data_IF_358328233047
#
_entry.id   IF_358328233047
#
_cell.length_a   1.000
_cell.length_b   1.000
_cell.length_c   1.000
_cell.angle_alpha   90.00
_cell.angle_beta   90.00
_cell.angle_gamma   90.00
#
_symmetry.space_group_name_H-M   'P 1'
#
loop_
_entity.id
_entity.type
_entity.pdbx_description
1 polymer ?
#
# COMPACT_ATOMS: atom_id res chain seq x y z
N UNK A 1 -5.17 24.25 26.30
CA UNK A 1 -3.85 24.19 26.18
C UNK A 1 -3.09 25.46 25.14
N UNK A 2 -2.49 26.14 25.89
CA UNK A 2 -2.07 27.71 25.16
C UNK A 2 -0.99 27.25 24.86
N UNK A 3 -0.76 27.18 23.12
CA UNK A 3 0.60 27.05 22.76
C UNK A 3 1.50 28.25 22.90
N UNK A 4 1.96 28.50 23.64
CA UNK A 4 2.98 29.79 23.88
C UNK A 4 4.06 30.41 22.28
N UNK A 5 3.94 31.48 22.31
CA UNK A 5 4.18 31.97 20.86
C UNK A 5 5.77 31.35 20.45
N UNK A 6 6.45 31.00 21.57
CA UNK A 6 7.74 30.63 21.90
C UNK A 6 8.00 29.13 21.30
N UNK A 7 6.46 28.15 21.67
CA UNK A 7 7.00 27.02 21.12
C UNK A 7 6.63 26.93 19.15
N UNK A 8 5.65 28.02 18.98
CA UNK A 8 5.82 28.79 17.60
C UNK A 8 6.90 28.84 16.71
N UNK A 9 7.74 29.41 17.33
CA UNK A 9 8.68 30.07 16.83
C UNK A 9 9.86 29.03 16.95
N UNK A 10 10.15 28.01 17.57
CA UNK A 10 10.73 27.01 17.39
C UNK A 10 10.18 25.93 16.67
N UNK A 11 9.31 25.36 16.93
CA UNK A 11 8.82 24.54 16.09
C UNK A 11 8.55 24.83 14.58
N UNK A 12 8.05 25.99 14.20
CA UNK A 12 7.83 26.27 12.52
C UNK A 12 8.60 27.00 11.80
N UNK A 13 8.97 28.42 12.51
CA UNK A 13 10.01 29.39 12.35
C UNK A 13 11.45 29.37 11.75
N UNK A 14 12.32 28.25 13.56
CA UNK A 14 13.27 28.04 13.09
C UNK A 14 13.99 26.83 12.09
N UNK A 15 12.94 26.03 11.97
CA UNK A 15 12.95 25.14 10.41
C UNK A 15 12.99 25.59 9.34
N UNK A 16 11.98 26.52 9.35
CA UNK A 16 11.77 27.15 7.65
C UNK A 16 13.46 28.39 7.65
N UNK A 17 13.78 28.74 8.69
CA UNK A 17 15.14 29.43 8.59
C UNK A 17 16.11 28.99 8.00
N UNK A 18 16.34 27.56 8.65
CA UNK A 18 17.09 26.29 8.52
C UNK A 18 16.97 26.23 7.12
N UNK A 19 15.82 25.69 6.55
CA UNK A 19 15.72 24.91 5.21
C UNK A 19 15.92 26.34 4.42
N UNK A 20 15.33 27.45 4.62
CA UNK A 20 15.92 28.24 3.60
C UNK A 20 17.51 28.92 3.30
N UNK A 21 18.40 28.81 4.28
CA UNK A 21 19.89 28.66 4.75
C UNK A 21 20.33 27.27 3.51
N UNK A 22 19.79 26.56 4.43
CA UNK A 22 20.03 25.18 3.54
C UNK A 22 20.10 24.83 1.60
N UNK A 23 18.80 25.33 1.40
CA UNK A 23 18.59 25.08 0.12
C UNK A 23 19.03 26.64 -0.54
N UNK A 24 19.47 27.58 -0.05
CA UNK A 24 20.71 28.51 -0.47
C UNK A 24 22.07 28.07 -1.06
N UNK A 25 22.68 26.99 -0.05
CA UNK A 25 23.76 26.98 0.61
C UNK A 25 23.89 25.75 -0.42
N UNK A 26 23.01 24.97 -0.63
CA UNK A 26 22.96 23.76 -1.79
C UNK A 26 22.18 23.81 -3.36
N UNK A 27 22.03 24.71 -3.62
CA UNK A 27 21.51 25.55 -5.00
C UNK A 27 20.17 24.31 -5.70
N UNK A 28 19.60 23.43 -5.13
CA UNK A 28 18.72 22.86 -5.44
C UNK A 28 16.96 23.22 -4.77
N UNK A 29 16.12 22.86 -5.68
CA UNK A 29 14.61 23.28 -5.99
C UNK A 29 14.35 22.86 -4.44
N UNK A 30 13.19 24.51 -4.53
CA UNK A 30 12.42 24.27 -3.28
C UNK A 30 11.55 23.55 -2.99
N UNK A 31 10.97 22.89 -3.96
CA UNK A 31 9.97 21.88 -4.04
C UNK A 31 10.11 20.38 -3.35
N UNK A 32 11.16 20.14 -2.54
CA UNK A 32 11.58 19.25 -2.28
C UNK A 32 11.86 19.16 -0.67
N UNK A 33 12.20 20.44 -0.46
CA UNK A 33 11.66 21.17 0.94
C UNK A 33 10.62 21.04 1.50
N UNK A 34 9.61 21.68 0.43
CA UNK A 34 8.18 21.86 0.99
C UNK A 34 7.71 20.84 1.50
N UNK A 35 7.99 19.51 0.63
CA UNK A 35 7.61 18.25 1.11
C UNK A 35 8.18 17.91 2.13
N UNK A 36 9.46 18.03 2.26
CA UNK A 36 10.29 17.81 3.66
C UNK A 36 9.28 18.48 5.20
N UNK A 37 9.09 19.75 4.54
CA UNK A 37 8.05 20.76 5.93
C UNK A 37 6.70 20.04 6.35
N UNK A 38 5.97 19.31 5.20
CA UNK A 38 5.07 18.55 5.45
C UNK A 38 4.85 17.09 5.90
N UNK A 39 6.23 16.48 5.81
CA UNK A 39 6.93 15.54 6.09
C UNK A 39 7.10 15.54 7.63
N UNK A 40 7.82 16.28 8.14
CA UNK A 40 8.82 16.79 9.60
C UNK A 40 7.33 17.30 10.37
N UNK A 41 6.15 17.73 9.63
CA UNK A 41 4.56 18.01 10.35
C UNK A 41 3.76 17.00 10.63
N UNK A 42 3.92 16.28 9.54
CA UNK A 42 3.36 15.13 9.75
C UNK A 42 3.86 14.07 11.00
N UNK A 43 4.90 14.07 10.48
CA UNK A 43 5.52 12.83 11.91
C UNK A 43 5.91 13.61 13.04
N UNK A 44 5.80 15.11 13.38
CA UNK A 44 5.64 15.46 14.66
C UNK A 44 4.21 15.51 15.07
N UNK A 45 2.91 15.42 14.31
CA UNK A 45 1.64 15.03 14.46
C UNK A 45 1.33 13.41 15.21
N UNK A 46 2.38 12.68 14.10
CA UNK A 46 2.57 11.26 14.49
C UNK A 46 2.88 10.72 16.04
N UNK A 47 4.32 11.32 16.00
CA UNK A 47 4.88 11.55 17.49
C UNK A 47 3.76 11.74 18.70
N UNK A 48 3.14 13.52 18.53
CA UNK A 48 2.54 13.88 19.20
C UNK A 48 1.44 12.97 19.85
N UNK A 49 0.79 12.66 18.54
CA UNK A 49 -0.48 11.43 18.70
C UNK A 49 -0.16 10.28 19.25
N UNK A 50 1.16 9.77 19.17
CA UNK A 50 1.42 8.57 19.78
C UNK A 50 1.77 8.76 21.53
N UNK A 51 1.75 10.14 21.65
CA UNK A 51 2.11 10.51 23.11
C UNK A 51 3.62 10.47 23.54
N UNK A 52 4.56 10.78 22.54
CA UNK A 52 5.90 10.45 22.75
C UNK A 52 6.60 12.00 22.11
N UNK A 53 7.37 12.76 23.44
CA UNK A 53 7.81 13.82 23.48
C UNK A 53 9.11 13.46 22.65
N UNK A 54 9.36 12.97 21.45
CA UNK A 54 10.58 13.53 20.52
C UNK A 54 10.63 14.57 20.01
N UNK A 55 12.23 15.59 20.58
CA UNK A 55 12.23 16.93 20.27
C UNK A 55 12.45 16.75 18.45
N UNK A 56 12.35 17.61 17.96
CA UNK A 56 12.18 18.48 17.09
C UNK A 56 13.42 18.20 16.42
N UNK A 57 14.59 18.68 17.41
CA UNK A 57 16.03 18.71 16.92
C UNK A 57 16.95 17.35 16.63
N UNK A 58 16.01 16.60 16.98
CA UNK A 58 16.83 14.78 17.09
C UNK A 58 16.25 14.58 15.53
N UNK A 59 15.03 15.05 14.78
CA UNK A 59 14.76 14.99 13.79
C UNK A 59 15.25 15.46 12.46
N UNK A 60 15.52 16.82 12.67
CA UNK A 60 16.52 17.72 11.73
C UNK A 60 17.89 16.70 11.45
N UNK A 61 19.27 16.63 12.00
CA UNK A 61 20.01 15.67 11.63
C UNK A 61 20.02 14.44 10.85
N UNK A 62 19.11 13.82 11.56
CA UNK A 62 18.39 12.49 10.57
C UNK A 62 18.02 12.47 9.40
N UNK A 63 16.88 13.57 9.35
CA UNK A 63 16.16 13.88 7.54
C UNK A 63 17.67 15.09 7.02
N UNK A 64 18.56 15.59 7.73
CA UNK A 64 19.89 15.64 6.96
C UNK A 64 21.18 15.08 5.98
N UNK A 65 20.70 14.41 7.12
CA UNK A 65 22.00 13.20 6.89
C UNK A 65 20.80 12.21 5.59
N UNK A 66 19.80 11.92 5.85
CA UNK A 66 19.19 11.03 4.89
C UNK A 66 19.15 11.59 3.24
N UNK A 67 18.99 13.54 3.30
CA UNK A 67 19.07 14.55 2.39
C UNK A 67 20.76 14.26 1.93
N UNK A 68 21.14 14.05 2.61
CA UNK A 68 22.88 14.24 1.83
C UNK A 68 23.39 13.19 1.10
N UNK A 69 22.52 11.71 1.84
CA UNK A 69 22.89 10.64 0.96
C UNK A 69 21.90 10.37 -0.55
N UNK A 70 20.96 11.04 -0.57
CA UNK A 70 19.06 10.89 -1.46
C UNK A 70 19.27 11.85 -2.92
N UNK A 71 19.92 12.82 -2.88
CA UNK A 71 20.47 13.25 -4.08
C UNK A 71 18.79 14.44 -4.37
N UNK A 72 19.49 15.15 -5.71
CA UNK A 72 17.63 16.15 -5.45
C UNK A 72 16.33 16.07 -6.12
N UNK A 73 16.19 14.71 -6.44
CA UNK A 73 14.69 14.80 -6.83
C UNK A 73 14.03 13.70 -6.13
N UNK A 74 12.94 13.86 -4.83
CA UNK A 74 12.19 12.88 -4.23
C UNK A 74 10.51 13.58 -4.78
N UNK A 75 10.10 12.56 -6.52
CA UNK A 75 8.59 12.69 -6.35
C UNK A 75 8.73 11.15 -7.11
N UNK A 76 8.64 10.31 -5.79
CA UNK A 76 8.79 8.64 -6.87
C UNK A 76 10.11 8.63 -7.32
N UNK A 77 11.08 8.02 -6.53
CA UNK A 77 12.04 7.67 -7.45
C UNK A 77 12.16 5.92 -7.21
N UNK A 78 11.37 5.51 -8.12
CA UNK A 78 11.27 4.01 -8.05
C UNK A 78 12.77 3.61 -8.74
N UNK A 79 13.49 4.36 -9.31
CA UNK A 79 14.46 3.71 -10.73
C UNK A 79 15.55 4.38 -10.59
N UNK A 80 16.61 4.30 -11.42
CA UNK A 80 17.97 4.06 -11.32
C UNK A 80 18.87 5.27 -12.05
N UNK A 81 18.73 6.66 -11.04
CA UNK A 81 19.94 7.42 -11.34
C UNK A 81 21.19 6.23 -10.85
N UNK A 82 21.91 5.82 -11.58
CA UNK A 82 23.26 5.22 -12.22
C UNK A 82 23.56 4.16 -11.24
N UNK A 83 22.92 3.61 -9.81
CA UNK A 83 22.95 2.95 -8.76
C UNK A 83 24.25 3.43 -7.92
N UNK A 84 24.24 4.89 -7.97
CA UNK A 84 24.75 6.19 -7.16
C UNK A 84 24.21 5.87 -5.63
N UNK A 85 23.19 5.59 -5.36
CA UNK A 85 23.16 5.47 -4.01
C UNK A 85 21.94 3.54 -3.77
N UNK A 86 22.18 3.03 -3.57
CA UNK A 86 22.32 1.25 -3.69
C UNK A 86 20.92 1.27 -2.47
N UNK A 87 20.64 2.32 -1.27
CA UNK A 87 19.49 2.12 -0.26
C UNK A 87 18.33 2.63 -0.65
N UNK A 88 18.31 3.42 -1.58
CA UNK A 88 16.80 4.28 -2.32
C UNK A 88 15.35 3.85 -1.01
N UNK A 89 15.75 3.97 0.26
CA UNK A 89 15.20 4.07 1.07
C UNK A 89 13.90 5.41 1.07
N UNK A 90 12.82 5.00 0.76
CA UNK A 90 11.66 6.55 1.18
C UNK A 90 11.38 6.73 2.78
N UNK A 91 12.14 8.35 2.99
CA UNK A 91 12.35 8.84 3.74
C UNK A 91 11.08 8.24 5.02
N UNK A 92 9.95 7.90 4.58
CA UNK A 92 8.78 7.73 5.51
C UNK A 92 9.44 6.12 6.18
N UNK A 93 9.64 5.54 5.41
CA UNK A 93 10.12 4.05 5.78
C UNK A 93 11.07 3.98 6.70
N UNK A 94 12.16 5.07 6.07
CA UNK A 94 12.97 5.29 7.24
C UNK A 94 12.98 5.57 8.29
N UNK A 95 12.28 6.55 8.30
CA UNK A 95 11.77 7.57 9.98
C UNK A 95 10.94 6.29 10.59
N UNK A 96 10.13 5.67 9.88
CA UNK A 96 9.08 4.64 10.39
C UNK A 96 10.17 3.55 11.15
N UNK A 97 10.76 3.01 10.88
CA UNK A 97 11.97 1.89 11.11
C UNK A 97 13.22 2.78 12.43
N UNK A 98 12.95 3.76 12.05
CA UNK A 98 13.87 4.15 13.48
C UNK A 98 12.72 4.17 14.74
N UNK A 99 11.67 5.08 14.43
CA UNK A 99 10.82 4.89 15.99
C UNK A 99 10.17 3.48 15.90
N UNK A 100 10.13 2.17 15.00
CA UNK A 100 9.93 0.98 15.27
C UNK A 100 11.39 0.61 16.06
N UNK A 101 12.37 0.64 15.69
CA UNK A 101 13.37 0.18 16.10
C UNK A 101 13.92 0.40 17.92
N UNK A 102 13.40 1.61 17.64
CA UNK A 102 13.41 2.42 19.30
C UNK A 102 12.84 2.01 20.13
N UNK A 103 11.37 1.88 19.40
CA UNK A 103 10.06 1.21 20.67
C UNK A 103 10.25 -0.03 20.54
N UNK A 104 11.13 -0.96 19.80
CA UNK A 104 11.28 -2.33 20.40
C UNK A 104 12.34 -2.26 20.97
N UNK A 105 13.37 -1.82 21.41
CA UNK A 105 14.39 -2.10 22.05
C UNK A 105 13.91 -1.38 23.48
N UNK A 106 13.20 0.15 23.27
CA UNK A 106 12.45 0.09 24.78
C UNK A 106 11.75 -1.04 26.00
N UNK A 107 10.90 -1.73 24.66
CA UNK A 107 10.08 -2.71 25.27
C UNK A 107 10.70 -3.84 25.34
N UNK A 108 11.96 -4.34 24.90
CA UNK A 108 12.62 -5.20 24.89
C UNK A 108 13.20 -5.36 26.60
N UNK A 109 14.18 -3.99 26.60
CA UNK A 109 14.51 -3.62 27.50
C UNK A 109 13.74 -3.67 28.94
N UNK A 110 12.30 -3.14 28.89
CA UNK A 110 11.30 -3.69 29.92
C UNK A 110 10.74 -4.81 30.07
N UNK A 111 11.18 -5.52 29.38
CA UNK A 111 10.21 -6.74 29.78
C UNK A 111 8.87 -6.82 29.07
N UNK A 112 8.20 -5.82 28.28
CA UNK A 112 7.09 -5.63 27.47
C UNK A 112 6.66 -6.05 26.31
N UNK A 113 7.15 -6.72 25.76
CA UNK A 113 7.18 -7.49 25.01
C UNK A 113 6.35 -9.44 24.69
N UNK A 114 5.34 -9.11 24.15
CA UNK A 114 4.99 -10.58 23.74
C UNK A 114 5.19 -10.82 23.46
N UNK A 115 5.96 -12.06 23.56
CA UNK A 115 6.35 -13.02 22.83
C UNK A 115 5.44 -14.69 22.20
N UNK A 116 4.68 -14.70 21.32
CA UNK A 116 3.80 -15.62 21.08
C UNK A 116 3.54 -15.66 19.36
N UNK A 117 3.02 -16.76 18.95
CA UNK A 117 3.18 -17.33 17.51
C UNK A 117 3.63 -16.18 16.61
N UNK A 118 2.50 -15.51 16.69
CA UNK A 118 2.46 -14.34 15.68
C UNK A 118 3.72 -13.38 15.86
N UNK A 119 3.99 -13.06 16.90
CA UNK A 119 5.93 -12.03 17.19
C UNK A 119 6.54 -13.01 16.32
N UNK A 120 6.50 -13.63 16.89
CA UNK A 120 8.08 -14.72 16.45
C UNK A 120 7.58 -15.19 14.57
N UNK A 121 6.88 -15.54 14.47
CA UNK A 121 6.47 -15.44 13.02
C UNK A 121 6.77 -14.80 12.23
N UNK A 122 6.58 -13.00 12.68
CA UNK A 122 6.74 -12.09 11.96
C UNK A 122 7.92 -11.90 11.74
N UNK A 123 8.69 -11.97 13.04
CA UNK A 123 10.12 -11.89 12.92
C UNK A 123 11.06 -12.80 12.40
N UNK A 124 10.43 -14.06 12.34
CA UNK A 124 10.81 -15.30 11.33
C UNK A 124 11.17 -15.21 9.75
N UNK A 125 9.66 -14.26 9.27
CA UNK A 125 9.61 -13.93 7.99
C UNK A 125 10.67 -12.62 7.34
N UNK A 126 10.78 -11.49 8.82
CA UNK A 126 11.32 -10.52 8.16
C UNK A 126 12.62 -10.91 8.44
N UNK A 127 13.31 -11.84 9.23
CA UNK A 127 14.81 -12.20 9.39
C UNK A 127 15.00 -12.99 7.73
N UNK A 128 14.47 -13.92 7.51
CA UNK A 128 14.14 -15.28 6.20
C UNK A 128 14.44 -14.19 5.25
N UNK A 129 13.20 -13.33 4.80
CA UNK A 129 12.89 -12.65 3.88
C UNK A 129 14.21 -11.50 3.68
N UNK A 130 14.69 -11.17 4.66
CA UNK A 130 15.79 -10.03 4.60
C UNK A 130 17.35 -10.96 4.32
N UNK A 131 17.74 -11.63 4.97
CA UNK A 131 18.46 -12.89 4.76
C UNK A 131 18.52 -13.42 3.50
N UNK A 132 17.41 -13.73 2.79
CA UNK A 132 17.56 -14.28 1.50
C UNK A 132 18.05 -13.64 0.39
N UNK A 133 17.45 -12.06 0.66
CA UNK A 133 17.80 -10.51 -0.30
C UNK A 133 19.28 -9.93 -0.40
N UNK A 134 19.77 -10.73 1.02
CA UNK A 134 20.98 -9.77 1.49
C UNK A 134 21.58 -10.65 0.71
N UNK A 135 21.75 -12.36 0.70
CA UNK A 135 22.65 -13.17 0.41
C UNK A 135 22.70 -13.26 -0.85
N UNK A 136 22.06 -13.11 -1.63
CA UNK A 136 21.50 -13.39 -2.81
C UNK A 136 21.84 -11.62 -4.06
N UNK A 137 21.57 -10.75 -3.22
CA UNK A 137 21.52 -9.24 -4.00
C UNK A 137 22.62 -8.24 -3.17
N UNK A 138 22.93 -8.63 -1.80
CA UNK A 138 23.66 -7.59 -1.20
C UNK A 138 23.35 -6.04 -0.95
N UNK A 139 23.79 -5.49 -0.71
CA UNK A 139 22.64 -3.89 -0.17
C UNK A 139 22.30 -3.53 -1.70
N UNK A 140 22.19 -3.53 -2.40
CA UNK A 140 21.29 -3.28 -3.85
C UNK A 140 19.93 -4.19 -3.51
N UNK A 141 19.31 -4.98 -3.12
CA UNK A 141 18.25 -5.77 -3.07
C UNK A 141 17.78 -5.28 -1.71
N UNK A 142 18.45 -4.27 -0.74
CA UNK A 142 18.36 -4.08 0.63
C UNK A 142 16.73 -3.11 0.19
N UNK A 143 16.74 -2.45 -0.68
CA UNK A 143 15.71 -1.14 -1.07
C UNK A 143 13.79 -2.25 -1.12
N UNK A 144 14.18 -3.18 -1.90
CA UNK A 144 12.98 -3.94 -1.93
C UNK A 144 12.41 -4.99 -0.88
N UNK A 145 13.62 -5.61 -0.68
CA UNK A 145 13.16 -5.73 1.14
C UNK A 145 12.69 -5.30 1.90
N UNK A 146 12.98 -3.97 2.19
CA UNK A 146 12.70 -2.94 3.26
C UNK A 146 11.26 -2.46 2.98
N UNK A 147 11.06 -1.88 1.65
CA UNK A 147 9.70 -1.57 1.11
C UNK A 147 8.18 -2.93 0.65
N UNK A 148 8.67 -3.48 0.61
CA UNK A 148 8.23 -4.65 0.10
C UNK A 148 7.53 -5.57 1.56
N UNK A 149 8.27 -5.45 2.43
CA UNK A 149 7.92 -6.51 3.65
C UNK A 149 8.60 -5.84 5.00
N UNK A 150 10.18 -5.42 5.43
CA UNK A 150 9.71 -4.99 6.87
C UNK A 150 8.97 -3.50 6.90
N UNK A 151 8.73 -2.65 6.21
CA UNK A 151 7.93 -1.49 6.89
C UNK A 151 6.69 -2.08 6.65
N UNK A 152 5.83 -2.76 5.75
CA UNK A 152 4.73 -3.05 6.38
C UNK A 152 4.51 -4.24 7.56
N UNK A 153 5.19 -5.00 7.63
CA UNK A 153 5.63 -6.05 8.93
C UNK A 153 5.59 -5.39 10.49
N UNK A 154 6.77 -4.48 9.96
CA UNK A 154 6.86 -4.26 11.64
C UNK A 154 5.78 -2.79 12.47
N UNK A 155 5.10 -2.28 10.66
CA UNK A 155 4.30 -1.41 11.39
C UNK A 155 3.49 -2.36 12.16
N UNK A 156 2.68 -3.56 11.88
CA UNK A 156 1.72 -4.10 12.29
C UNK A 156 2.65 -4.94 13.59
N UNK A 157 3.65 -4.98 13.32
CA UNK A 157 4.61 -5.44 14.58
C UNK A 157 4.03 -4.48 15.51
N UNK A 158 4.62 -3.66 15.47
CA UNK A 158 4.23 -2.37 16.56
C UNK A 158 3.04 -1.71 17.20
N UNK A 159 1.56 -1.93 17.00
CA UNK A 159 0.67 -2.12 17.08
C UNK A 159 0.20 -3.36 17.83
N UNK A 160 0.91 -4.53 17.02
CA UNK A 160 0.47 -5.50 18.00
C UNK A 160 1.02 -5.91 19.32
N UNK A 161 2.31 -5.20 19.35
CA UNK A 161 3.03 -4.95 20.66
C UNK A 161 2.62 -3.96 21.70
N UNK A 162 1.81 -3.17 21.01
CA UNK A 162 1.38 -1.82 22.03
C UNK A 162 0.32 -1.81 23.09
N UNK A 163 0.68 -2.17 24.32
CA UNK A 163 0.15 -2.63 25.28
C UNK A 163 -1.57 -2.00 25.16
N UNK A 164 -1.62 -0.17 25.07
CA UNK A 164 -2.54 0.71 25.02
C UNK A 164 -2.76 1.34 23.87
N UNK A 165 -3.46 1.31 22.83
CA UNK A 165 -4.06 2.13 21.90
C UNK A 165 -5.18 2.90 21.99
N UNK A 166 -4.69 4.37 21.32
CA UNK A 166 -5.97 5.00 21.75
C UNK A 166 -6.32 4.79 20.65
N UNK A 167 -7.81 4.29 20.55
CA UNK A 167 -8.68 3.76 19.32
C UNK A 167 -9.37 5.42 18.84
N UNK A 168 -9.41 6.04 19.44
CA UNK A 168 -10.17 7.30 18.66
C UNK A 168 -8.99 8.06 17.85
N UNK A 169 -7.79 8.15 18.30
CA UNK A 169 -7.02 8.87 17.79
C UNK A 169 -6.51 7.82 16.04
N UNK A 170 -6.63 6.63 16.51
CA UNK A 170 -6.27 5.50 14.87
C UNK A 170 -7.43 5.88 14.20
N UNK A 171 -8.97 6.67 14.89
CA UNK A 171 -9.83 6.40 13.96
C UNK A 171 -10.11 7.69 13.45
N UNK A 172 -8.83 8.57 14.02
CA UNK A 172 -9.27 9.80 13.46
C UNK A 172 -7.84 10.00 12.37
N UNK A 173 -6.80 9.37 12.54
CA UNK A 173 -6.11 8.95 11.26
C UNK A 173 -6.75 8.36 10.08
N UNK A 174 -7.54 7.27 10.06
CA UNK A 174 -8.44 6.67 9.45
C UNK A 174 -9.43 7.60 8.13
N UNK A 175 -10.27 8.72 8.82
CA UNK A 175 -11.22 9.57 8.72
C UNK A 175 -10.37 10.31 7.90
N UNK A 176 -8.96 10.77 8.52
CA UNK A 176 -8.20 11.74 7.50
C UNK A 176 -7.60 11.26 6.44
N UNK A 177 -7.22 9.47 6.19
CA UNK A 177 -7.06 8.89 5.07
C UNK A 177 -7.95 8.64 4.10
N UNK A 178 -9.23 8.44 4.60
CA UNK A 178 -10.54 8.56 3.59
C UNK A 178 -10.92 9.51 3.32
N UNK A 179 -10.78 11.10 3.95
CA UNK A 179 -10.27 12.25 3.34
C UNK A 179 -9.65 12.69 2.04
N UNK A 180 -8.32 12.28 2.33
CA UNK A 180 -7.24 11.79 1.31
C UNK A 180 -7.77 11.02 0.06
N UNK A 181 -8.31 10.07 0.15
CA UNK A 181 -8.51 8.98 -0.75
C UNK A 181 -9.77 9.86 -1.30
N UNK A 182 -10.52 10.35 -0.91
CA UNK A 182 -12.04 11.20 -1.70
C UNK A 182 -11.02 12.32 -2.40
N UNK A 183 -10.38 13.02 -1.95
CA UNK A 183 -9.36 13.72 -2.73
C UNK A 183 -9.16 13.15 -4.05
N UNK A 184 -8.41 12.28 -3.64
CA UNK A 184 -7.47 11.46 -4.73
C UNK A 184 -8.52 11.03 -5.94
N UNK A 185 -10.03 10.54 -5.57
CA UNK A 185 -10.76 9.69 -6.09
C UNK A 185 -11.26 11.11 -7.27
N UNK A 186 -11.86 11.52 -6.52
CA UNK A 186 -12.43 13.36 -7.50
C UNK A 186 -11.33 13.85 -8.32
N UNK A 187 -10.43 13.72 -7.41
CA UNK A 187 -8.97 14.07 -8.80
C UNK A 187 -8.97 13.12 -10.18
N UNK A 188 -9.33 11.99 -9.81
CA UNK A 188 -9.54 11.10 -10.76
C UNK A 188 -10.46 11.14 -11.49
N UNK A 189 -11.86 11.45 -11.07
CA UNK A 189 -12.87 11.55 -11.87
C UNK A 189 -13.10 12.65 -13.25
N UNK A 190 -11.53 13.67 -12.29
CA UNK A 190 -11.74 14.99 -12.90
C UNK A 190 -10.26 14.71 -14.08
N UNK A 191 -9.34 14.27 -14.12
CA UNK A 191 -8.97 13.66 -14.84
C UNK A 191 -9.34 12.81 -15.66
N UNK A 192 -10.09 11.95 -15.71
CA UNK A 192 -10.49 11.44 -16.96
C UNK A 192 -11.65 12.23 -17.79
N UNK A 193 -12.37 13.12 -17.36
CA UNK A 193 -13.16 13.90 -18.33
C UNK A 193 -12.06 14.40 -19.08
N UNK A 194 -11.11 15.53 -17.87
CA UNK A 194 -9.98 16.13 -19.07
C UNK A 194 -9.26 15.54 -19.88
N UNK A 195 -8.92 14.17 -19.64
CA UNK A 195 -7.56 13.49 -20.38
C UNK A 195 -6.59 14.04 -19.48
N UNK A 196 -6.63 14.57 -18.54
CA UNK A 196 -4.76 15.53 -18.44
C UNK A 196 -4.69 15.00 -16.75
N UNK A 197 -3.60 14.58 -16.82
CA UNK A 197 -2.81 14.48 -15.45
C UNK A 197 -2.03 15.09 -15.19
N UNK A 198 -1.63 16.15 -14.10
CA UNK A 198 -0.67 17.45 -13.68
C UNK A 198 0.74 16.66 -13.30
N UNK A 199 0.80 14.96 -13.39
CA UNK A 199 2.11 14.32 -13.32
C UNK A 199 2.41 13.43 -14.66
N UNK A 200 1.42 13.99 -15.80
CA UNK A 200 1.81 13.09 -16.99
C UNK A 200 3.23 13.26 -17.25
N UNK A 201 3.71 15.30 -17.22
CA UNK A 201 5.47 15.32 -17.58
C UNK A 201 6.13 14.27 -16.87
N UNK A 202 6.25 13.95 -15.60
CA UNK A 202 6.55 13.27 -14.75
C UNK A 202 6.46 12.11 -14.71
N UNK A 203 5.85 11.41 -15.82
CA UNK A 203 5.65 9.72 -15.46
C UNK A 203 6.06 9.44 -17.10
N UNK A 204 5.86 10.52 -18.40
CA UNK A 204 6.63 10.33 -19.58
C UNK A 204 8.65 10.77 -19.02
N UNK A 205 8.60 11.91 -18.80
CA UNK A 205 10.05 11.88 -18.18
C UNK A 205 11.09 10.47 -17.78
N UNK A 206 10.30 9.51 -17.02
CA UNK A 206 10.76 8.43 -16.07
C UNK A 206 10.64 7.06 -17.41
N UNK A 207 10.30 7.43 -18.36
CA UNK A 207 10.25 5.85 -19.50
C UNK A 207 9.73 4.82 -18.75
N UNK A 208 8.42 5.09 -18.38
CA UNK A 208 7.66 4.49 -17.78
C UNK A 208 6.90 3.23 -18.49
N UNK A 209 6.92 2.20 -18.50
CA UNK A 209 6.65 1.47 -19.35
C UNK A 209 5.35 0.38 -19.76
N UNK A 210 4.64 1.14 -18.52
CA UNK A 210 3.05 0.87 -18.58
C UNK A 210 2.60 2.28 -19.04
N UNK A 211 3.09 3.15 -19.41
CA UNK A 211 2.28 4.29 -19.67
C UNK A 211 1.84 4.12 -21.35
N UNK A 212 2.42 3.71 -22.08
CA UNK A 212 2.21 3.62 -23.31
C UNK A 212 0.57 2.68 -23.68
N UNK A 213 0.70 1.45 -22.47
CA UNK A 213 -0.70 1.07 -22.38
C UNK A 213 -1.89 1.85 -22.11
N UNK A 214 -1.72 2.79 -21.86
CA UNK A 214 -2.40 4.02 -21.26
C UNK A 214 -3.63 4.85 -22.17
N UNK A 215 -3.03 4.48 -23.27
CA UNK A 215 -3.84 5.39 -24.32
C UNK A 215 -4.26 4.75 -25.82
N UNK A 216 -3.79 3.05 -25.70
CA UNK A 216 -3.98 2.12 -26.66
C UNK A 216 -5.68 1.91 -26.38
N UNK A 217 -5.91 2.09 -25.36
CA UNK A 217 -6.95 1.00 -25.36
C UNK A 217 -8.37 1.97 -24.41
N UNK A 218 -8.08 3.08 -24.57
CA UNK A 218 -9.21 4.55 -23.93
C UNK A 218 -8.48 5.20 -22.49
N UNK A 219 -8.75 6.60 -22.59
CA UNK A 219 -7.82 7.09 -21.47
C UNK A 219 -8.53 6.07 -19.77
N UNK A 220 -7.05 5.62 -18.85
CA UNK A 220 -7.12 5.22 -18.02
C UNK A 220 -6.50 6.52 -16.58
N UNK A 221 -7.14 6.38 -15.69
CA UNK A 221 -6.91 7.14 -14.21
C UNK A 221 -5.41 7.03 -14.00
N UNK A 222 -4.80 7.91 -13.97
CA UNK A 222 -3.28 7.38 -13.24
C UNK A 222 -3.27 8.17 -11.79
N UNK A 223 -3.58 9.07 -11.22
CA UNK A 223 -3.70 9.82 -10.55
C UNK A 223 -2.42 10.27 -10.35
N UNK A 224 -2.40 10.54 -9.02
CA UNK A 224 -1.09 10.87 -7.98
C UNK A 224 -0.28 9.55 -8.08
N UNK A 225 -1.19 8.43 -7.85
CA UNK A 225 -0.64 6.94 -7.42
C UNK A 225 0.20 6.54 -8.54
N UNK A 226 -0.21 6.63 -9.70
CA UNK A 226 0.64 6.49 -11.46
C UNK A 226 0.04 4.88 -11.73
N UNK A 227 0.39 4.04 -11.31
CA UNK A 227 -0.08 2.51 -12.54
C UNK A 227 -1.69 2.52 -12.20
N UNK A 228 -2.37 2.38 -13.37
CA UNK A 228 -4.00 2.16 -13.33
C UNK A 228 -4.46 1.17 -12.59
N UNK A 229 -3.30 -0.20 -11.82
CA UNK A 229 -3.96 -1.27 -11.19
C UNK A 229 -3.81 -0.82 -10.09
N UNK A 230 -2.45 0.16 -9.40
CA UNK A 230 -1.77 0.30 -7.98
C UNK A 230 -3.66 1.70 -7.65
N UNK A 231 -3.70 2.32 -8.45
CA UNK A 231 -4.83 3.29 -8.23
C UNK A 231 -6.19 2.00 -8.14
N UNK A 232 -6.54 0.91 -8.89
CA UNK A 232 -7.67 0.19 -8.33
C UNK A 232 -7.65 -0.83 -6.89
N UNK A 233 -6.02 -1.34 -7.00
CA UNK A 233 -6.56 -1.56 -4.96
C UNK A 233 -6.30 -0.51 -4.12
N UNK A 234 -5.55 1.03 -4.62
CA UNK A 234 -5.65 2.14 -3.71
C UNK A 234 -7.02 2.03 -3.39
N UNK A 235 -8.13 2.07 -4.35
CA UNK A 235 -9.77 2.44 -3.93
C UNK A 235 -10.20 1.42 -3.39
N UNK A 236 -10.13 -0.01 -4.31
CA UNK A 236 -10.75 -1.43 -3.09
C UNK A 236 -10.17 -1.08 -1.68
N UNK A 237 -9.62 -0.70 -1.06
CA UNK A 237 -8.47 -0.76 0.26
C UNK A 237 -9.26 0.54 0.82
N UNK A 238 -9.56 1.70 -0.24
CA UNK A 238 -10.43 2.87 0.54
C UNK A 238 -11.73 2.22 0.85
N UNK A 239 -12.71 1.60 0.25
CA UNK A 239 -14.02 0.88 -0.02
C UNK A 239 -13.84 -0.05 1.57
N UNK A 240 -12.99 -0.53 1.41
CA UNK A 240 -13.04 -1.70 2.80
C UNK A 240 -12.87 -0.91 4.07
N UNK A 241 -12.03 0.32 4.08
CA UNK A 241 -11.89 1.16 5.12
C UNK A 241 -12.84 1.76 5.43
N UNK A 242 -13.77 2.45 4.54
CA UNK A 242 -15.28 2.69 4.45
C UNK A 242 -16.27 2.19 5.36
N UNK A 243 -16.36 0.89 4.98
CA UNK A 243 -17.04 -0.13 5.10
C UNK A 243 -16.79 -0.51 7.02
N UNK A 244 -15.48 -0.51 7.08
CA UNK A 244 -15.13 -0.68 8.74
C UNK A 244 -14.86 0.23 9.55
N UNK A 245 -15.01 1.76 9.05
CA UNK A 245 -14.85 2.88 9.86
C UNK A 245 -16.33 3.50 9.91
N UNK A 246 -17.13 4.01 8.84
CA UNK A 246 -18.35 4.88 8.33
C UNK A 246 -19.62 3.89 8.47
N UNK A 247 -20.13 4.69 9.67
CA UNK A 247 -21.22 4.19 10.34
C UNK A 247 -22.91 4.63 9.84
N UNK A 248 -22.71 5.62 9.33
CA UNK A 248 -23.59 6.66 8.35
C UNK A 248 -23.91 6.20 7.31
N UNK A 249 -24.83 5.44 6.89
CA UNK A 249 -25.33 4.54 5.56
C UNK A 249 -25.11 5.91 4.64
N UNK A 250 -25.53 6.83 4.77
CA UNK A 250 -25.82 7.75 3.46
C UNK A 250 -24.38 8.09 3.19
N UNK A 251 -23.57 8.93 4.16
CA UNK A 251 -22.31 8.77 3.56
C UNK A 251 -21.29 7.36 3.42
N UNK A 252 -21.66 6.28 4.08
CA UNK A 252 -20.98 5.39 3.26
C UNK A 252 -21.19 4.70 2.16
N UNK A 253 -22.43 4.92 1.63
CA UNK A 253 -23.00 3.97 0.47
C UNK A 253 -22.66 5.43 -0.74
N UNK A 254 -22.32 6.51 -0.33
CA UNK A 254 -21.63 8.05 -1.29
C UNK A 254 -20.48 7.59 -1.26
N UNK A 255 -19.21 7.38 -0.91
CA UNK A 255 -18.26 6.95 -0.71
C UNK A 255 -17.84 5.62 -1.53
N UNK A 256 -18.63 4.71 -1.32
CA UNK A 256 -18.04 3.76 -1.77
C UNK A 256 -18.74 3.56 -3.34
N UNK A 257 -19.95 4.38 -3.90
CA UNK A 257 -20.30 4.47 -5.68
C UNK A 257 -19.08 5.38 -5.67
N UNK A 258 -18.55 6.33 -5.32
CA UNK A 258 -17.31 7.20 -5.72
C UNK A 258 -16.20 6.52 -6.32
N UNK A 259 -15.64 5.32 -4.96
CA UNK A 259 -14.70 4.34 -5.15
C UNK A 259 -15.07 3.67 -6.30
N UNK A 260 -16.18 2.76 -6.68
CA UNK A 260 -16.59 2.14 -7.36
C UNK A 260 -16.30 2.51 -8.47
N UNK A 261 -16.86 4.37 -8.66
CA UNK A 261 -16.46 4.37 -9.90
C UNK A 261 -15.25 4.60 -10.43
N UNK A 262 -14.61 5.22 -9.25
CA UNK A 262 -12.80 5.45 -10.11
C UNK A 262 -12.19 4.44 -10.37
N UNK A 263 -12.64 2.90 -9.16
CA UNK A 263 -12.03 1.69 -9.95
C UNK A 263 -12.92 1.39 -11.42
N UNK A 264 -13.88 1.65 -12.09
CA UNK A 264 -14.25 1.80 -13.05
C UNK A 264 -13.40 2.37 -14.35
N UNK A 265 -13.23 3.83 -13.57
CA UNK A 265 -11.78 4.33 -14.36
C UNK A 265 -10.68 3.74 -14.30
N UNK A 266 -10.28 3.28 -13.63
CA UNK A 266 -9.15 2.66 -14.21
C UNK A 266 -9.18 1.99 -14.95
N UNK A 267 -9.93 1.26 -15.22
CA UNK A 267 -10.32 0.40 -16.54
C UNK A 267 -9.67 -1.31 -15.94
N UNK A 268 -9.57 -1.24 -14.35
CA UNK A 268 -9.27 -2.96 -13.90
C UNK A 268 -10.30 -3.51 -13.71
N UNK A 269 -10.98 -4.47 -14.66
CA UNK A 269 -11.88 -5.97 -14.97
C UNK A 269 -11.60 -6.47 -13.69
N UNK A 270 -10.70 -7.46 -13.35
CA UNK A 270 -10.34 -8.14 -11.82
C UNK A 270 -10.87 -7.72 -10.76
N UNK A 271 -10.29 -6.30 -10.55
CA UNK A 271 -10.55 -5.37 -9.17
C UNK A 271 -12.11 -5.27 -9.46
N UNK A 272 -12.45 -4.66 -10.14
CA UNK A 272 -13.71 -3.85 -10.60
C UNK A 272 -15.06 -4.78 -10.01
N UNK A 273 -14.82 -6.39 -10.86
CA UNK A 273 -15.46 -7.59 -9.98
C UNK A 273 -15.59 -7.96 -8.60
N UNK A 274 -14.14 -7.47 -8.48
CA UNK A 274 -13.85 -7.68 -6.09
C UNK A 274 -14.62 -6.89 -5.66
N UNK A 275 -14.83 -5.44 -6.51
CA UNK A 275 -15.11 -4.94 -5.39
C UNK A 275 -16.72 -4.77 -5.17
N UNK A 276 -17.11 -5.55 -5.70
CA UNK A 276 -18.84 -6.05 -5.25
C UNK A 276 -18.67 -7.05 -4.44
N UNK A 277 -17.82 -7.89 -4.00
CA UNK A 277 -17.96 -8.82 -3.01
C UNK A 277 -17.61 -7.29 -1.75
N UNK A 278 -17.00 -6.29 -1.84
CA UNK A 278 -17.05 -5.31 -0.49
C UNK A 278 -18.32 -4.59 -0.70
N UNK A 279 -19.30 -4.78 -1.20
CA UNK A 279 -20.57 -3.61 -1.57
C UNK A 279 -21.52 -4.82 -0.92
N UNK A 280 -21.39 -5.76 -0.80
CA UNK A 280 -22.32 -6.74 -0.79
C UNK A 280 -22.11 -6.78 0.72
N UNK A 281 -20.96 -6.58 1.20
CA UNK A 281 -20.47 -6.83 2.56
C UNK A 281 -21.55 -6.33 3.53
N UNK A 282 -21.96 -6.82 4.50
CA UNK A 282 -23.04 -6.47 5.38
C UNK A 282 -22.53 -6.84 7.38
N UNK A 283 -21.90 -5.92 7.87
CA UNK A 283 -21.84 -6.39 9.17
C UNK A 283 -23.37 -6.44 9.99
N UNK A 284 -24.16 -5.69 9.55
CA UNK A 284 -25.20 -6.02 10.62
C UNK A 284 -26.64 -6.84 10.02
N UNK A 285 -26.41 -7.59 9.25
CA UNK A 285 -27.33 -8.84 8.60
C UNK A 285 -27.70 -9.67 9.93
N UNK A 286 -27.67 -9.63 11.23
CA UNK A 286 -28.44 -10.66 11.97
C UNK A 286 -28.91 -10.10 12.65
N UNK A 287 -29.30 -8.71 13.05
CA UNK A 287 -29.87 -8.53 14.21
C UNK A 287 -31.32 -7.70 13.63
N UNK A 288 -31.54 -7.21 12.47
CA UNK A 288 -32.62 -6.16 12.31
C UNK A 288 -33.14 -6.69 10.74
N UNK A 289 -34.75 -7.28 10.76
CA UNK A 289 -34.76 -7.18 9.09
C UNK A 289 -34.77 -6.30 8.11
N UNK A 290 -35.06 -5.26 8.96
CA UNK A 290 -36.19 -4.04 8.07
C UNK A 290 -35.04 -3.23 7.60
N UNK A 291 -33.97 -2.98 8.66
CA UNK A 291 -32.94 -2.19 8.45
C UNK A 291 -31.82 -2.81 7.31
N UNK A 292 -31.67 -4.20 7.26
CA UNK A 292 -31.39 -5.27 6.36
C UNK A 292 -31.96 -4.80 4.85
N UNK A 293 -33.27 -5.10 5.12
CA UNK A 293 -33.97 -4.87 3.28
C UNK A 293 -33.20 -3.62 2.47
N UNK A 294 -33.28 -2.74 3.58
CA UNK A 294 -32.69 -1.69 2.99
C UNK A 294 -31.48 -1.59 2.53
N UNK A 295 -30.41 -1.71 3.25
CA UNK A 295 -29.21 -1.78 2.86
C UNK A 295 -29.03 -2.86 1.91
N UNK A 296 -29.77 -3.73 1.66
CA UNK A 296 -29.48 -5.06 0.09
C UNK A 296 -30.27 -4.28 -0.96
N UNK A 297 -31.19 -3.20 -0.92
CA UNK A 297 -32.02 -2.58 -1.66
C UNK A 297 -30.95 -1.57 -2.31
N UNK A 298 -30.08 -0.45 -1.39
CA UNK A 298 -29.13 0.29 -1.41
C UNK A 298 -28.64 -0.13 -2.47
N UNK A 299 -27.13 -1.78 -1.98
CA UNK A 299 -26.04 -2.17 -2.34
C UNK A 299 -26.80 -2.77 -4.11
N UNK A 300 -28.01 -3.34 -4.25
CA UNK A 300 -28.41 -3.82 -5.23
C UNK A 300 -28.85 -2.29 -6.15
N UNK A 301 -28.99 -0.84 -6.10
CA UNK A 301 -29.38 -0.21 -6.69
C UNK A 301 -28.00 0.91 -6.89
N UNK A 302 -26.84 0.69 -6.43
CA UNK A 302 -25.69 1.12 -6.85
C UNK A 302 -24.82 0.01 -7.73
N UNK A 303 -24.98 -1.32 -7.25
CA UNK A 303 -24.96 -2.53 -8.85
C UNK A 303 -25.44 -2.17 -9.54
N UNK A 304 -26.28 -2.15 -9.60
CA UNK A 304 -27.97 -2.25 -10.90
C UNK A 304 -27.16 -0.50 -11.27
N UNK A 305 -27.00 0.74 -11.18
CA UNK A 305 -26.78 2.01 -11.99
C UNK A 305 -25.13 1.76 -12.28
N UNK A 306 -23.84 1.25 -11.37
CA UNK A 306 -22.85 0.85 -11.73
C UNK A 306 -22.81 -0.18 -13.06
N UNK A 307 -23.71 -1.37 -13.38
CA UNK A 307 -23.53 -2.11 -14.54
C UNK A 307 -24.17 -1.23 -15.40
N UNK A 308 -25.47 -0.64 -15.09
CA UNK A 308 -25.69 0.30 -16.39
C UNK A 308 -25.27 1.54 -16.69
N UNK A 309 -24.99 2.34 -15.80
CA UNK A 309 -23.33 2.84 -16.40
C UNK A 309 -22.30 2.31 -17.27
N UNK A 310 -22.30 1.47 -16.80
CA UNK A 310 -21.05 0.59 -17.07
C UNK A 310 -21.52 0.02 -18.91
N UNK A 311 -22.52 -0.57 -19.12
CA UNK A 311 -23.24 -0.68 -20.33
C UNK A 311 -23.46 -0.21 -21.31
N UNK A 312 -23.39 1.40 -20.41
CA UNK A 312 -24.32 2.22 -21.54
C UNK A 312 -23.04 3.63 -21.75
N UNK A 313 -21.84 3.03 -21.70
CA UNK A 313 -21.14 4.48 -22.05
C UNK A 313 -19.47 3.38 -22.88
N UNK A 314 -18.84 4.17 -23.09
CA UNK A 314 -17.63 4.07 -23.66
C UNK A 314 -16.89 2.88 -22.67
N UNK A 315 -17.07 3.25 -21.79
CA UNK A 315 -16.24 2.22 -20.11
C UNK A 315 -16.61 1.36 -20.18
N UNK A 316 -17.80 0.13 -20.93
CA UNK A 316 -18.22 -0.84 -21.28
C UNK A 316 -17.56 -1.14 -22.31
N UNK A 317 -17.31 -0.50 -23.38
CA UNK A 317 -16.67 -0.92 -24.85
C UNK A 317 -15.44 -1.52 -24.33
N UNK A 318 -14.98 -0.27 -23.66
CA UNK A 318 -13.01 -0.52 -22.95
C UNK A 318 -12.65 -1.60 -21.90
N UNK A 319 -13.99 -2.41 -21.63
CA UNK A 319 -13.97 -3.36 -20.47
C UNK A 319 -13.95 -4.48 -21.56
N UNK A 320 -15.23 -4.63 -22.07
CA UNK A 320 -15.12 -5.91 -23.20
C UNK A 320 -14.30 -5.85 -23.79
N UNK A 321 -13.77 -4.98 -24.50
CA UNK A 321 -12.80 -4.93 -25.54
C UNK A 321 -11.47 -6.07 -24.98
N UNK A 322 -11.32 -5.52 -23.82
CA UNK A 322 -10.10 -6.02 -22.91
C UNK A 322 -10.46 -7.75 -22.55
N UNK A 323 -11.46 -7.79 -22.48
CA UNK A 323 -12.34 -9.03 -22.16
C UNK A 323 -12.11 -10.19 -23.78
N UNK A 324 -12.13 -9.65 -24.79
CA UNK A 324 -11.95 -9.98 -26.18
C UNK A 324 -10.54 -10.44 -26.57
N UNK A 325 -9.43 -9.61 -25.55
CA UNK A 325 -8.31 -9.63 -25.81
C UNK A 325 -7.32 -10.15 -24.98
N UNK A 326 -8.34 -10.75 -24.06
CA UNK A 326 -7.32 -11.20 -22.65
C UNK A 326 -6.62 -12.78 -23.29
N UNK A 327 -6.26 -13.17 -23.94
CA UNK A 327 -5.63 -14.45 -23.76
C UNK A 327 -4.35 -14.77 -23.57
N UNK A 328 -3.97 -13.13 -24.04
CA UNK A 328 -2.49 -13.22 -23.54
C UNK A 328 -1.62 -13.18 -22.43
N UNK A 329 -2.51 -12.17 -21.45
CA UNK A 329 -2.39 -12.48 -19.77
C UNK A 329 -2.96 -13.45 -19.14
N UNK A 330 -3.96 -14.07 -19.46
CA UNK A 330 -4.34 -14.93 -18.90
C UNK A 330 -3.84 -16.57 -19.12
N UNK A 331 -3.27 -17.01 -20.85
CA UNK A 331 -2.36 -17.77 -21.20
C UNK A 331 -1.04 -17.42 -20.76
N UNK A 332 -0.52 -16.29 -20.46
CA UNK A 332 0.95 -15.96 -19.69
C UNK A 332 0.96 -16.65 -17.96
N UNK A 333 -0.37 -16.18 -17.32
CA UNK A 333 -0.22 -16.78 -16.09
C UNK A 333 -0.08 -18.35 -15.99
N UNK A 334 -1.65 -19.11 -17.13
CA UNK A 334 -1.48 -20.08 -17.04
C UNK A 334 0.24 -21.16 -17.48
N UNK A 335 0.40 -20.47 -18.42
CA UNK A 335 2.33 -20.97 -18.58
C UNK A 335 2.93 -21.09 -17.47
N UNK A 336 2.76 -20.12 -16.95
CA UNK A 336 3.96 -19.78 -15.35
C UNK A 336 3.31 -20.76 -14.43
N UNK A 337 2.00 -21.02 -14.29
CA UNK A 337 1.74 -21.65 -13.18
C UNK A 337 2.37 -23.14 -13.75
N UNK A 338 2.07 -23.69 -14.98
CA UNK A 338 2.36 -24.98 -15.81
C UNK A 338 3.86 -25.27 -15.45
N UNK A 339 4.68 -24.07 -15.75
CA UNK A 339 6.16 -24.31 -16.03
C UNK A 339 6.84 -24.40 -14.22
N UNK A 340 5.83 -23.31 -13.39
CA UNK A 340 6.09 -23.56 -12.00
C UNK A 340 5.72 -25.21 -11.21
N UNK A 341 4.75 -25.41 -11.79
CA UNK A 341 4.24 -26.82 -11.00
C UNK A 341 5.11 -27.90 -11.75
N UNK A 342 5.25 -27.83 -13.13
CA UNK A 342 6.47 -29.02 -13.74
C UNK A 342 7.87 -28.77 -13.05
N UNK A 343 8.44 -27.37 -12.58
CA UNK A 343 9.74 -27.95 -11.74
C UNK A 343 9.83 -27.93 -10.45
N UNK A 344 8.68 -27.57 -9.77
CA UNK A 344 8.40 -27.52 -8.23
C UNK A 344 9.53 -28.27 -7.56
N UNK A 345 9.98 -29.43 -8.33
CA UNK A 345 10.97 -30.38 -7.23
C UNK A 345 12.50 -29.62 -7.53
N UNK A 346 12.69 -29.03 -8.92
CA UNK A 346 13.90 -28.36 -8.83
C UNK A 346 14.53 -27.40 -8.57
N UNK A 347 13.38 -26.63 -7.95
CA UNK A 347 13.70 -25.31 -7.22
C UNK A 347 14.49 -25.49 -6.00
N UNK A 348 15.04 -24.87 -5.32
CA UNK A 348 15.63 -24.55 -4.35
C UNK A 348 15.23 -23.84 -3.42
N UNK A 349 15.39 -24.18 -1.93
CA UNK A 349 14.90 -24.22 -0.76
C UNK A 349 14.57 -22.69 -1.05
N UNK A 350 16.11 -21.58 -1.38
CA UNK A 350 16.07 -20.08 -0.85
C UNK A 350 16.15 -19.59 -1.84
N UNK A 351 15.09 -18.59 -2.20
CA UNK A 351 14.97 -17.84 -3.41
C UNK A 351 16.36 -17.11 -4.12
N UNK A 352 15.98 -16.18 -4.66
CA UNK A 352 16.61 -15.61 -5.51
C UNK A 352 16.65 -13.79 -5.14
N UNK A 353 16.15 -13.90 -4.03
CA UNK A 353 16.24 -12.49 -3.17
C UNK A 353 15.55 -11.05 -4.23
N UNK A 354 14.67 -11.58 -4.50
CA UNK A 354 14.13 -9.80 -5.78
C UNK A 354 14.22 -9.74 -6.67
N UNK A 355 14.67 -10.88 -7.92
CA UNK A 355 15.29 -10.85 -8.89
C UNK A 355 14.30 -11.35 -9.95
N UNK A 356 13.01 -10.94 -9.63
CA UNK A 356 11.91 -11.39 -10.43
C UNK A 356 11.91 -10.29 -11.48
N UNK A 357 12.23 -9.65 -11.71
CA UNK A 357 12.49 -8.24 -12.83
C UNK A 357 13.43 -8.91 -13.36
N UNK A 358 14.62 -9.57 -13.31
CA UNK A 358 15.61 -9.97 -14.14
C UNK A 358 15.47 -11.66 -14.78
N UNK A 359 14.50 -12.20 -14.19
CA UNK A 359 14.01 -13.66 -14.80
C UNK A 359 13.43 -13.82 -16.31
N UNK A 360 14.21 -14.69 -16.97
CA UNK A 360 13.87 -14.88 -18.37
C UNK A 360 13.55 -16.40 -18.40
N UNK A 361 11.84 -16.19 -18.46
CA UNK A 361 11.79 -17.54 -18.08
C UNK A 361 11.14 -17.80 -19.74
N UNK A 362 11.84 -19.38 -20.97
CA UNK A 362 11.77 -19.66 -21.90
C UNK A 362 10.86 -21.09 -22.00
N UNK A 363 9.76 -20.60 -22.01
CA UNK A 363 8.95 -21.58 -22.66
C UNK A 363 8.98 -22.59 -23.70
N UNK A 364 8.04 -23.41 -24.12
CA UNK A 364 8.36 -24.23 -25.20
C UNK A 364 8.13 -23.42 -26.91
N UNK A 365 9.01 -23.92 -27.47
CA UNK A 365 9.35 -23.24 -28.75
C UNK A 365 9.87 -21.64 -28.65
N UNK A 366 10.48 -21.41 -27.55
CA UNK A 366 11.80 -20.07 -27.70
C UNK A 366 10.41 -18.71 -27.01
N UNK A 367 9.42 -19.25 -26.67
CA UNK A 367 8.67 -18.25 -26.15
C UNK A 367 8.83 -17.63 -25.03
N UNK A 368 8.56 -16.04 -24.57
CA UNK A 368 8.64 -15.74 -23.25
C UNK A 368 7.69 -15.70 -22.48
N UNK A 369 8.09 -16.35 -21.67
CA UNK A 369 6.92 -16.58 -20.20
C UNK A 369 7.24 -14.86 -19.48
N UNK A 370 5.91 -14.66 -19.41
CA UNK A 370 5.66 -12.97 -18.79
C UNK A 370 5.16 -13.55 -17.41
N UNK A 371 6.23 -13.13 -15.91
CA UNK A 371 5.54 -13.04 -14.69
C UNK A 371 4.45 -12.43 -14.15
N UNK A 372 3.64 -12.92 -13.94
CA UNK A 372 2.29 -12.32 -13.64
C UNK A 372 1.28 -12.71 -12.71
N UNK A 373 2.05 -14.02 -12.00
CA UNK A 373 1.53 -14.26 -10.86
C UNK A 373 2.38 -13.76 -9.17
N UNK A 374 1.48 -13.29 -8.50
CA UNK A 374 2.34 -12.18 -7.48
C UNK A 374 2.76 -13.47 -6.25
N UNK A 375 2.53 -14.79 -6.75
CA UNK A 375 2.74 -15.84 -5.42
C UNK A 375 3.79 -16.32 -5.84
N UNK A 376 3.77 -16.90 -6.99
CA UNK A 376 5.44 -17.34 -7.98
C UNK A 376 5.93 -16.32 -7.98
N UNK A 377 5.58 -15.24 -8.26
CA UNK A 377 6.81 -14.31 -8.10
C UNK A 377 7.26 -14.28 -6.93
N UNK A 378 6.71 -14.25 -6.04
CA UNK A 378 7.16 -13.95 -4.24
C UNK A 378 7.62 -15.55 -4.02
N UNK A 379 7.76 -16.79 -4.51
CA UNK A 379 8.35 -18.03 -3.91
C UNK A 379 9.68 -17.62 -4.95
N UNK A 380 9.57 -16.87 -6.19
CA UNK A 380 10.95 -16.75 -7.20
C UNK A 380 12.40 -16.07 -5.80
N UNK A 381 11.05 -15.13 -5.00
CA UNK A 381 12.31 -14.66 -4.47
C UNK A 381 12.97 -14.96 -3.12
N UNK A 382 11.90 -15.56 -2.41
CA UNK A 382 12.26 -16.09 -1.37
C UNK A 382 12.20 -17.62 -0.99
N UNK A 383 11.75 -18.33 -2.03
CA UNK A 383 11.48 -19.90 -2.09
C UNK A 383 10.61 -20.50 -1.15
N UNK A 384 10.87 -21.67 -0.73
CA UNK A 384 10.13 -22.30 0.21
C UNK A 384 9.38 -21.65 1.48
N UNK A 385 10.37 -20.05 1.93
CA UNK A 385 10.12 -19.45 3.12
C UNK A 385 8.80 -18.48 3.06
N UNK A 386 8.11 -18.34 1.51
CA UNK A 386 6.75 -18.19 1.48
C UNK A 386 5.71 -18.61 2.06
N UNK A 387 6.03 -20.16 2.48
CA UNK A 387 5.38 -20.93 3.72
C UNK A 387 4.72 -20.14 4.90
N UNK A 388 6.16 -19.90 5.43
CA UNK A 388 5.90 -19.04 6.64
C UNK A 388 5.17 -17.59 6.75
N UNK A 389 5.38 -16.77 5.64
CA UNK A 389 4.50 -15.61 5.24
C UNK A 389 3.39 -16.25 4.82
N UNK A 390 2.56 -16.49 4.00
CA UNK A 390 1.22 -17.44 4.31
C UNK A 390 0.78 -17.92 5.64
N UNK A 391 1.63 -18.58 6.51
CA UNK A 391 0.93 -19.27 7.55
C UNK A 391 0.58 -17.64 8.44
N UNK A 392 1.94 -16.79 8.56
CA UNK A 392 1.70 -15.39 9.37
C UNK A 392 0.22 -14.79 9.05
N UNK A 393 0.10 -14.84 7.21
CA UNK A 393 -1.17 -14.14 7.31
C UNK A 393 -2.70 -14.67 7.74
N UNK A 394 -2.22 -15.98 7.70
CA UNK A 394 -3.57 -16.73 8.41
C UNK A 394 -3.42 -16.30 9.42
N UNK A 395 -2.50 -16.63 10.57
CA UNK A 395 -2.49 -16.48 12.18
C UNK A 395 -3.21 -14.81 12.63
N UNK A 396 -2.63 -13.56 11.50
CA UNK A 396 -3.05 -12.46 11.90
C UNK A 396 -4.45 -12.08 11.34
N UNK A 397 -4.74 -13.21 9.92
CA UNK A 397 -6.49 -13.02 9.95
C UNK A 397 -7.23 -13.66 10.95
N UNK A 398 -7.10 -14.61 11.54
CA UNK A 398 -7.47 -15.56 12.68
C UNK A 398 -7.64 -14.24 14.16
N UNK A 399 -7.34 -12.92 14.24
CA UNK A 399 -7.25 -12.32 15.33
C UNK A 399 -7.40 -10.95 14.84
N UNK A 400 -8.33 -10.59 13.86
CA UNK A 400 -8.72 -9.79 13.22
C UNK A 400 -10.17 -9.50 13.35
N UNK A 401 -10.83 -8.55 13.22
CA UNK A 401 -12.21 -8.06 12.96
C UNK A 401 -12.45 -7.91 11.40
N UNK A 402 -13.59 -7.95 10.60
CA UNK A 402 -13.49 -7.88 9.38
C UNK A 402 -13.03 -9.11 8.21
N UNK A 403 -12.78 -10.16 8.65
CA UNK A 403 -11.93 -11.16 7.95
C UNK A 403 -11.72 -11.23 6.84
N UNK A 404 -13.53 -11.23 6.90
CA UNK A 404 -13.78 -11.54 5.34
C UNK A 404 -13.54 -10.10 4.15
N UNK A 405 -13.31 -9.29 4.87
CA UNK A 405 -13.18 -8.24 3.64
C UNK A 405 -11.37 -7.44 3.15
N UNK A 406 -10.75 -8.40 4.39
CA UNK A 406 -9.27 -8.42 4.08
C UNK A 406 -9.34 -9.42 3.46
N UNK A 407 -9.92 -10.91 3.46
CA UNK A 407 -9.55 -11.84 2.58
C UNK A 407 -10.03 -11.45 1.08
N UNK A 408 -11.14 -10.41 1.17
CA UNK A 408 -11.15 -10.07 -0.50
C UNK A 408 -9.78 -9.06 -1.09
N UNK A 409 -9.97 -8.30 -0.29
CA UNK A 409 -7.95 -7.60 -1.11
C UNK A 409 -7.15 -8.65 -0.91
N UNK A 410 -6.68 -9.79 -0.20
CA UNK A 410 -5.75 -10.97 -0.49
C UNK A 410 -5.75 -11.50 -1.95
N UNK A 411 -7.61 -11.30 -2.06
CA UNK A 411 -7.49 -12.27 -3.56
C UNK A 411 -7.43 -11.08 -4.54
N UNK A 412 -7.29 -9.63 -4.28
CA UNK A 412 -7.45 -8.64 -5.74
C UNK A 412 -6.31 -8.90 -5.53
N UNK A 413 -5.34 -8.27 -4.15
CA UNK A 413 -3.38 -8.55 -4.38
C UNK A 413 -3.54 -9.85 -5.70
N UNK A 414 -3.95 -10.88 -4.94
CA UNK A 414 -3.42 -11.79 -5.85
C UNK A 414 -3.43 -12.47 -7.46
N UNK A 415 -4.72 -11.19 -7.94
CA UNK A 415 -4.63 -11.36 -9.49
C UNK A 415 -3.84 -10.05 -10.26
N UNK A 416 -2.55 -9.55 -9.32
CA UNK A 416 -1.55 -8.79 -10.28
C UNK A 416 -0.63 -8.94 -9.71
N UNK A 417 1.35 -8.39 -10.69
CA UNK A 417 2.30 -8.44 -9.62
C UNK A 417 2.14 -7.22 -8.34
N UNK A 418 1.83 -8.13 -7.27
CA UNK A 418 1.65 -7.04 -6.09
C UNK A 418 2.50 -7.57 -5.41
N UNK A 419 3.24 -8.74 -4.99
CA UNK A 419 4.35 -9.26 -4.42
C UNK A 419 5.87 -9.04 -5.13
N UNK A 420 6.99 -8.73 -4.29
CA UNK A 420 8.21 -9.37 -5.50
C UNK A 420 8.18 -8.17 -6.18
N UNK A 421 7.25 -7.43 -6.56
CA UNK A 421 7.73 -6.06 -7.37
C UNK A 421 7.66 -4.53 -6.28
N UNK A 422 8.21 -3.74 -6.69
CA UNK A 422 7.99 -2.69 -6.20
C UNK A 422 6.84 -2.01 -6.37
N UNK A 423 5.89 -2.13 -5.31
CA UNK A 423 4.61 -1.85 -5.48
C UNK A 423 3.78 -1.73 -3.61
N UNK A 424 3.05 -0.67 -3.76
CA UNK A 424 2.30 0.10 -2.39
C UNK A 424 1.20 -1.55 -1.87
N UNK A 425 0.52 -2.25 -2.73
CA UNK A 425 -0.03 -3.19 -2.75
C UNK A 425 0.28 -4.38 -0.75
N UNK A 426 1.81 -4.45 -0.27
CA UNK A 426 1.83 -5.13 0.67
C UNK A 426 1.66 -3.77 1.74
N UNK A 427 1.69 -2.44 1.71
CA UNK A 427 1.58 -1.53 2.73
C UNK A 427 -0.36 -1.64 2.67
N UNK A 428 -0.96 -1.83 1.36
CA UNK A 428 -2.28 -1.52 2.22
C UNK A 428 -2.96 -2.75 2.70
N UNK A 429 -2.49 -4.19 2.51
CA UNK A 429 -2.95 -5.37 3.29
C UNK A 429 -2.18 -4.91 4.72
N UNK A 430 -1.29 -4.92 5.05
CA UNK A 430 -0.79 -4.80 6.68
C UNK A 430 -1.30 -3.90 7.03
N UNK A 431 -2.01 -2.67 6.99
CA UNK A 431 -2.42 -1.08 7.34
C UNK A 431 -3.98 -2.00 7.52
N UNK A 432 -4.94 -2.78 6.61
CA UNK A 432 -6.26 -3.17 6.62
C UNK A 432 -5.97 -4.01 7.51
N UNK A 433 -4.83 -5.28 8.11
CA UNK A 433 -4.59 -5.86 9.05
C UNK A 433 -4.49 -5.23 10.56
N UNK A 434 -3.60 -4.56 10.77
CA UNK A 434 -2.99 -3.39 11.79
C UNK A 434 -4.74 -2.45 12.25
N UNK A 435 -5.68 -2.05 11.31
CA UNK A 435 -6.90 -1.61 11.72
C UNK A 435 -7.58 -2.34 12.33
N UNK A 436 -7.82 -3.64 11.77
CA UNK A 436 -9.18 -4.96 12.05
C UNK A 436 -7.88 -5.26 13.35
N UNK A 437 -7.54 -5.78 13.46
CA UNK A 437 -6.53 -6.36 15.04
C UNK A 437 -6.73 -5.13 15.80
N UNK A 438 -6.91 -3.91 15.76
CA UNK A 438 -6.89 -2.51 16.73
C UNK A 438 -8.64 -2.95 17.03
N UNK A 439 -9.37 -2.97 16.20
CA UNK A 439 -10.87 -3.23 16.25
C UNK A 439 -11.27 -4.16 16.88
N UNK A 440 -10.20 -5.26 16.80
CA UNK A 440 -10.76 -6.60 17.60
C UNK A 440 -10.31 -6.06 19.24
N UNK A 441 -8.78 -5.61 19.23
CA UNK A 441 -8.80 -5.08 20.74
C UNK A 441 -9.24 -4.18 21.55
N UNK A 442 -10.14 -3.24 20.65
CA UNK A 442 -11.18 -2.58 20.98
C UNK A 442 -12.42 -3.31 21.63
N UNK A 443 -12.86 -4.43 20.61
CA UNK A 443 -13.85 -4.62 20.64
C UNK A 443 -13.92 -5.77 22.95
N UNK A 444 -12.88 -6.53 22.63
CA UNK A 444 -12.88 -7.09 23.61
C UNK A 444 -12.53 -5.99 25.11
N UNK A 445 -12.25 -5.31 24.55
CA UNK A 445 -11.79 -4.07 26.14
C UNK A 445 -12.93 -3.77 26.44
N UNK A 446 -14.42 -3.67 25.27
CA UNK A 446 -15.42 -2.71 26.27
C UNK A 446 -16.64 -4.02 26.51
N UNK A 447 -16.47 -5.26 25.89
CA UNK A 447 -17.39 -6.34 26.86
C UNK A 447 -16.37 -6.77 28.03
#
# INVERSE_FOLDING_TARGET
MEIKLKQITINLVLPLICIIAFSFLLGTNYYAYFIYLLLGCNFYLLTKFLGWEISFLFIIPILSIALVLTGDFFLLDFYNNNELNPLKIHPFVLAWLVVFVLFFIENLLTKKIIFDKVFLLCILVLVLFFGVTFITKGIGGMSLAIHNYLGPISFFLFFYCKRQINTKKVNKAIDVMIWCSVLIGLLGVFEYFTKTNVFQNLYSANNATWLDSTYREGYRIKTIIGHPLDNAVFFLFSMIIVQMRVKDNRTKYTLLLLFIIDILLTGSRSIFAIAFLVLIYNEQGLKNSLNKIKQYFITLCIIGVTCLVTLSTSLGSTLMSRVGSASDSTEARFMLIDYFIKHLSSFQIMGLGGASENIKIIGRYNTPIILENPWIILFFDVGYFILIYILLLILILCRIEYKVLAITLIFAISGYNSFGVKNNANYFLFYLLTYGYILTREKKSSA
#
